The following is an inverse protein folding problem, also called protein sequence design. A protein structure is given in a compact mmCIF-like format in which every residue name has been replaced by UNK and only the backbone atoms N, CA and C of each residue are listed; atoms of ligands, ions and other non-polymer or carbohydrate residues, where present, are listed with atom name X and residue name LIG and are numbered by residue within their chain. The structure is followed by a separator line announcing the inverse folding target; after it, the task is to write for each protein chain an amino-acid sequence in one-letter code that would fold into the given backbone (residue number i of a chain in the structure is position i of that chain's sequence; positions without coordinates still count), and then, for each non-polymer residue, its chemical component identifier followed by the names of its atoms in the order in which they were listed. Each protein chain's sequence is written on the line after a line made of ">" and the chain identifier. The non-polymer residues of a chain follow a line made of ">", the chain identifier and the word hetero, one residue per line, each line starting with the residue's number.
data_IF_279405571805
#
_entry.id   IF_279405571805
#
_cell.length_a   1.000
_cell.length_b   1.000
_cell.length_c   1.000
_cell.angle_alpha   90.00
_cell.angle_beta   90.00
_cell.angle_gamma   90.00
#
_symmetry.space_group_name_H-M   'P 1'
#
loop_
_entity.id
_entity.type
_entity.pdbx_description
1 polymer ?
#
# COMPACT_ATOMS: atom_id res chain seq x y z
N UNK A 1 22.20 -6.19 28.04
CA UNK A 1 21.81 -5.25 27.22
C UNK A 1 20.15 -5.40 27.01
N UNK A 2 19.93 -6.52 25.97
CA UNK A 2 18.87 -6.65 25.16
C UNK A 2 17.42 -6.13 25.85
N UNK A 3 16.95 -6.27 26.50
CA UNK A 3 15.65 -6.42 27.23
C UNK A 3 15.57 -4.65 27.91
N UNK A 4 16.77 -4.13 27.89
CA UNK A 4 16.48 -2.68 28.13
C UNK A 4 16.23 -1.83 27.04
N UNK A 5 17.36 -1.97 25.89
CA UNK A 5 16.85 -1.68 24.23
C UNK A 5 15.68 -1.86 24.49
N UNK A 6 15.13 -2.86 24.57
CA UNK A 6 13.54 -3.83 23.71
C UNK A 6 12.16 -3.08 24.71
N UNK A 7 12.81 -2.49 25.76
CA UNK A 7 11.75 -1.55 27.37
C UNK A 7 11.73 0.04 26.45
N UNK A 8 13.20 0.26 25.95
CA UNK A 8 12.98 1.57 25.71
C UNK A 8 12.41 1.95 24.33
N UNK A 9 12.61 0.92 23.15
CA UNK A 9 11.93 0.78 22.36
C UNK A 9 10.59 1.27 22.18
N UNK A 10 10.50 -0.20 23.62
CA UNK A 10 8.70 -0.13 23.40
C UNK A 10 7.74 0.85 23.89
N UNK A 11 8.36 1.15 24.68
CA UNK A 11 7.86 2.48 25.41
C UNK A 11 7.69 3.65 24.63
N UNK A 12 8.93 4.02 23.45
CA UNK A 12 8.86 4.99 22.50
C UNK A 12 7.94 5.10 22.18
N UNK A 13 7.72 3.31 21.09
CA UNK A 13 6.73 2.65 20.22
C UNK A 13 4.88 3.45 20.63
N UNK A 14 5.18 2.77 21.98
CA UNK A 14 3.73 2.77 22.84
C UNK A 14 3.33 4.58 22.79
N UNK A 15 4.16 5.07 23.26
CA UNK A 15 3.95 6.52 23.57
C UNK A 15 3.71 7.24 22.35
N UNK A 16 4.01 6.72 21.33
CA UNK A 16 3.57 7.38 20.19
C UNK A 16 1.92 7.70 19.47
N UNK A 17 1.40 8.53 19.56
CA UNK A 17 0.35 8.54 19.05
C UNK A 17 -0.34 7.88 17.95
N UNK A 18 0.25 7.33 16.86
CA UNK A 18 -0.38 6.60 15.70
C UNK A 18 -0.71 5.49 16.07
N UNK A 19 0.67 4.71 17.71
CA UNK A 19 0.08 3.18 17.98
C UNK A 19 -1.31 3.13 18.22
N UNK A 20 -1.62 4.28 19.11
CA UNK A 20 -3.08 4.03 19.70
C UNK A 20 -3.76 4.41 18.53
N UNK A 21 -3.90 4.50 16.92
CA UNK A 21 -4.91 4.52 16.02
C UNK A 21 -4.86 3.58 15.61
N UNK A 22 -3.28 3.36 15.56
CA UNK A 22 -3.54 1.42 14.78
C UNK A 22 -4.21 0.75 15.99
N UNK A 23 -4.01 0.61 17.25
CA UNK A 23 -4.97 -0.43 17.60
C UNK A 23 -6.39 -0.20 17.86
N UNK A 24 -6.61 1.00 17.59
CA UNK A 24 -8.26 1.50 17.26
C UNK A 24 -8.91 1.29 16.22
N UNK A 25 -8.18 1.42 14.90
CA UNK A 25 -8.72 2.19 13.90
C UNK A 25 -8.14 0.59 12.73
N UNK A 26 -7.03 0.28 13.05
CA UNK A 26 -5.73 -0.52 12.01
C UNK A 26 -5.61 0.43 11.26
N UNK A 27 -5.29 -0.18 10.13
CA UNK A 27 -4.91 0.27 9.01
C UNK A 27 -5.94 1.37 7.91
N UNK A 28 -7.44 0.92 8.16
CA UNK A 28 -8.71 1.53 7.96
C UNK A 28 -8.23 2.79 8.06
N UNK A 29 -7.90 3.47 9.03
CA UNK A 29 -7.48 4.91 9.63
C UNK A 29 -7.03 5.78 7.98
N UNK A 30 -6.92 5.06 6.88
CA UNK A 30 -5.99 5.89 5.86
C UNK A 30 -7.03 6.03 5.30
N UNK A 31 -8.54 5.30 4.93
CA UNK A 31 -9.59 5.92 4.18
C UNK A 31 -9.75 7.35 3.97
N UNK A 32 -10.00 7.87 5.19
CA UNK A 32 -10.47 9.39 5.32
C UNK A 32 -9.32 10.25 5.15
N UNK A 33 -8.11 9.89 5.64
CA UNK A 33 -6.63 10.81 5.51
C UNK A 33 -6.31 10.60 3.64
N UNK A 34 -6.45 9.90 3.07
CA UNK A 34 -6.47 9.52 1.47
C UNK A 34 -7.61 10.35 0.95
N UNK A 35 -8.59 10.40 1.06
CA UNK A 35 -9.93 10.67 0.69
C UNK A 35 -9.57 12.14 1.06
N UNK A 36 -9.05 12.40 1.96
CA UNK A 36 -8.99 13.97 2.76
C UNK A 36 -8.38 14.89 1.20
N UNK A 37 -6.98 14.35 1.01
CA UNK A 37 -5.86 14.71 -0.16
C UNK A 37 -6.23 14.44 -1.34
N UNK A 38 -7.71 14.02 -1.71
CA UNK A 38 -7.69 13.60 -2.92
C UNK A 38 -7.72 12.08 -3.43
N UNK A 39 -6.86 11.76 -2.73
CA UNK A 39 -5.64 10.29 -3.38
C UNK A 39 -6.87 8.97 -3.39
N UNK A 40 -8.07 8.60 -2.26
CA UNK A 40 -8.17 7.67 -2.59
C UNK A 40 -9.07 7.05 -4.17
N UNK A 41 -8.59 5.72 -4.46
CA UNK A 41 -8.45 5.26 -5.93
C UNK A 41 -10.88 5.21 -5.96
N UNK A 42 -11.18 5.40 -6.83
CA UNK A 42 -12.08 4.99 -6.94
C UNK A 42 -12.28 4.74 -8.64
N UNK A 43 -13.20 3.93 -8.99
CA UNK A 43 -13.67 3.56 -10.51
C UNK A 43 -12.37 3.23 -11.15
N UNK A 44 -11.92 2.42 -10.92
CA UNK A 44 -10.44 2.49 -11.45
C UNK A 44 -9.66 3.69 -11.79
N UNK A 45 -9.56 4.37 -10.54
CA UNK A 45 -8.68 5.81 -10.28
C UNK A 45 -9.14 6.53 -11.04
N UNK A 46 -10.85 6.77 -11.61
CA UNK A 46 -10.97 7.50 -12.06
C UNK A 46 -11.22 8.85 -11.39
N UNK A 47 -11.26 8.84 -10.01
CA UNK A 47 -11.66 9.67 -9.26
C UNK A 47 -11.16 9.17 -7.92
N UNK A 48 -10.67 10.89 -7.29
CA UNK A 48 -9.74 10.47 -5.88
C UNK A 48 -10.79 10.97 -4.68
N UNK A 49 -11.86 10.61 -4.86
CA UNK A 49 -12.34 10.58 -3.64
C UNK A 49 -14.11 9.75 -3.79
N UNK A 50 -14.51 9.39 -2.70
CA UNK A 50 -15.56 8.77 -3.13
C UNK A 50 -16.88 8.72 -1.91
N UNK A 51 -18.23 8.44 -2.61
CA UNK A 51 -19.25 9.57 -2.52
C UNK A 51 -19.65 8.51 -1.04
N UNK A 52 -19.57 7.72 -1.17
CA UNK A 52 -19.85 6.63 0.17
C UNK A 52 -18.63 6.15 0.90
N UNK A 53 -17.53 6.81 1.07
CA UNK A 53 -16.83 7.28 2.08
C UNK A 53 -17.20 6.52 3.52
N UNK A 54 -17.89 7.05 4.27
CA UNK A 54 -18.34 7.35 5.46
C UNK A 54 -18.94 5.40 5.66
N UNK A 55 -19.52 4.60 4.49
CA UNK A 55 -19.87 3.27 4.86
C UNK A 55 -18.81 2.46 4.53
N UNK A 56 -17.45 2.91 4.32
CA UNK A 56 -16.35 2.09 4.56
C UNK A 56 -15.14 2.85 5.05
N UNK A 57 -15.69 3.53 6.12
CA UNK A 57 -14.59 4.19 7.17
C UNK A 57 -13.80 3.43 8.12
N UNK A 58 -13.01 3.50 9.02
CA UNK A 58 -12.34 2.60 9.62
C UNK A 58 -13.04 3.18 11.01
N UNK A 59 -13.75 4.33 11.17
CA UNK A 59 -14.63 4.48 12.34
C UNK A 59 -16.14 3.73 11.94
N UNK A 60 -17.10 3.62 10.71
CA UNK A 60 -17.96 2.57 10.70
C UNK A 60 -17.80 1.13 10.83
N UNK A 61 -16.84 0.73 10.55
CA UNK A 61 -15.61 -0.55 10.60
C UNK A 61 -15.61 -0.69 11.61
N UNK A 62 -14.76 0.00 13.02
CA UNK A 62 -15.07 0.08 14.49
C UNK A 62 -16.47 -0.24 14.79
N UNK A 63 -17.35 0.41 14.69
CA UNK A 63 -18.35 0.51 15.75
C UNK A 63 -19.38 -0.72 15.20
N UNK A 64 -19.30 -0.80 14.14
CA UNK A 64 -20.01 -2.54 13.77
C UNK A 64 -19.19 -4.09 14.56
N UNK A 65 -17.74 -3.45 14.76
CA UNK A 65 -17.39 -5.08 14.87
C UNK A 65 -17.59 -4.97 16.38
N UNK A 66 -17.73 -3.36 16.88
CA UNK A 66 -17.83 -3.43 18.31
C UNK A 66 -19.60 -3.80 18.73
N UNK A 67 -20.79 -3.23 17.98
CA UNK A 67 -21.69 -3.80 18.16
C UNK A 67 -21.99 -5.24 17.91
N UNK A 68 -21.67 -5.93 16.58
CA UNK A 68 -21.83 -7.40 16.25
C UNK A 68 -21.21 -8.54 17.07
N UNK A 69 -20.11 -8.00 18.40
CA UNK A 69 -19.44 -9.07 19.22
C UNK A 69 -19.41 -10.00 18.69
N UNK A 70 -19.12 -11.21 18.99
CA UNK A 70 -18.72 -13.01 18.93
C UNK A 70 -17.70 -12.82 18.75
N UNK A 71 -17.00 -13.31 17.23
CA UNK A 71 -15.50 -13.35 16.63
C UNK A 71 -15.10 -12.02 16.71
N UNK A 72 -16.08 -11.01 16.12
CA UNK A 72 -15.50 -9.68 16.34
C UNK A 72 -14.52 -8.87 16.79
N UNK A 73 -13.06 -8.59 16.10
CA UNK A 73 -12.37 -8.12 17.22
C UNK A 73 -11.82 -6.69 16.62
N UNK A 74 -12.07 -5.55 16.96
CA UNK A 74 -11.17 -4.33 16.49
C UNK A 74 -9.85 -4.29 16.36
N UNK A 75 -8.91 -5.78 17.33
CA UNK A 75 -7.24 -5.16 17.68
C UNK A 75 -6.97 -6.77 18.31
N UNK A 76 -5.87 -7.17 17.05
CA UNK A 76 -5.03 -8.23 17.78
C UNK A 76 -3.76 -8.22 17.11
N UNK A 77 -2.62 -8.92 17.99
CA UNK A 77 -1.49 -8.92 17.23
C UNK A 77 -1.52 -9.94 15.85
N UNK A 78 -0.52 -9.42 14.92
CA UNK A 78 0.17 -10.34 14.12
C UNK A 78 1.09 -11.41 14.26
N UNK A 79 1.62 -10.72 15.55
CA UNK A 79 3.44 -11.27 15.69
C UNK A 79 3.00 -11.54 17.52
N UNK A 80 3.76 -12.00 17.72
CA UNK A 80 3.90 -12.13 19.56
C UNK A 80 4.82 -11.36 19.28
N UNK A 81 4.39 -10.43 21.18
CA UNK A 81 4.74 -9.50 21.36
C UNK A 81 5.17 -7.99 20.67
N UNK A 82 4.12 -7.95 19.40
CA UNK A 82 3.62 -6.43 18.39
C UNK A 82 2.69 -5.79 19.47
N UNK A 83 3.55 -4.95 20.25
CA UNK A 83 2.64 -3.42 21.13
C UNK A 83 1.27 -2.63 20.28
N UNK A 84 1.77 -3.30 18.96
CA UNK A 84 1.15 -2.01 17.91
C UNK A 84 -0.95 -2.73 17.89
N UNK A 85 -0.63 -3.96 18.17
CA UNK A 85 -1.83 -4.44 18.03
C UNK A 85 -2.88 -4.00 16.65
N UNK A 86 -2.51 -3.81 15.67
CA UNK A 86 -3.35 -3.11 14.36
C UNK A 86 -4.38 -4.27 13.35
N UNK A 87 -4.61 -5.26 13.94
CA UNK A 87 -5.07 -6.40 13.19
C UNK A 87 -6.60 -6.36 13.35
N UNK A 88 -7.32 -6.60 12.67
CA UNK A 88 -8.45 -6.57 13.03
C UNK A 88 -9.30 -8.28 12.67
N UNK A 89 -10.25 -8.63 13.63
CA UNK A 89 -11.33 -9.68 12.92
C UNK A 89 -12.87 -8.80 12.81
N UNK A 90 -12.98 -8.58 10.98
CA UNK A 90 -14.44 -8.45 10.59
C UNK A 90 -14.94 -9.71 10.31
N UNK A 91 -16.00 -9.75 11.52
CA UNK A 91 -17.46 -10.68 11.38
C UNK A 91 -18.59 -10.46 10.68
N UNK A 92 -19.64 -11.08 10.65
CA UNK A 92 -20.90 -10.75 10.09
C UNK A 92 -21.90 -10.23 10.79
N UNK A 93 -23.30 -9.94 10.44
CA UNK A 93 -24.06 -9.72 11.40
C UNK A 93 -24.74 -10.46 12.60
N UNK A 94 -24.42 -11.72 12.53
CA UNK A 94 -24.23 -12.76 13.57
C UNK A 94 -23.18 -12.72 14.28
N UNK A 95 -21.79 -11.94 14.58
CA UNK A 95 -20.84 -11.85 15.03
C UNK A 95 -20.11 -13.09 14.35
N UNK A 96 -20.28 -13.82 13.49
CA UNK A 96 -19.76 -15.28 12.65
C UNK A 96 -18.15 -14.47 12.18
N UNK A 97 -16.89 -14.79 12.51
CA UNK A 97 -15.55 -14.25 11.89
C UNK A 97 -16.18 -14.69 9.72
N UNK A 98 -15.82 -13.37 9.14
CA UNK A 98 -15.83 -13.27 8.08
C UNK A 98 -14.60 -13.20 6.97
N UNK A 99 -13.43 -12.61 7.55
CA UNK A 99 -12.32 -12.23 7.56
C UNK A 99 -11.40 -11.81 8.74
N UNK A 100 -10.10 -11.97 8.35
CA UNK A 100 -9.31 -11.29 9.62
C UNK A 100 -8.03 -11.37 8.77
N UNK A 101 -7.03 -10.15 8.42
CA UNK A 101 -8.06 -8.66 8.63
C UNK A 101 -8.93 -8.12 7.43
N UNK A 102 -9.33 -7.22 7.52
CA UNK A 102 -9.90 -6.50 6.71
C UNK A 102 -8.91 -5.25 6.65
N UNK A 103 -8.35 -4.85 5.61
CA UNK A 103 -7.11 -3.69 5.94
C UNK A 103 -7.61 -2.43 4.74
N UNK A 104 -6.51 -1.58 5.26
CA UNK A 104 -6.81 -0.59 4.03
C UNK A 104 -6.60 -1.10 2.83
N UNK A 105 -5.83 -1.22 1.84
CA UNK A 105 -5.44 -1.87 0.86
C UNK A 105 -6.52 -2.62 -0.04
N UNK A 106 -7.31 -3.72 0.61
CA UNK A 106 -8.54 -4.06 0.64
C UNK A 106 -9.28 -3.53 0.36
N UNK A 107 -9.68 -2.46 1.03
CA UNK A 107 -10.78 -1.27 1.31
C UNK A 107 -10.49 -1.01 0.18
N UNK A 108 -9.91 0.04 -0.16
CA UNK A 108 -9.77 0.65 -1.17
C UNK A 108 -9.64 0.16 -2.61
N UNK A 109 -8.98 -0.86 -2.86
CA UNK A 109 -9.52 -1.47 -4.51
C UNK A 109 -10.29 -2.46 -4.42
N UNK A 110 -11.13 -3.47 -3.67
CA UNK A 110 -12.04 -3.99 -3.91
C UNK A 110 -13.42 -3.31 -3.30
N UNK A 111 -13.39 -2.22 -2.36
CA UNK A 111 -14.27 -0.90 -1.80
C UNK A 111 -14.43 0.18 -3.11
N UNK A 112 -13.64 1.20 -2.89
CA UNK A 112 -13.87 2.73 -3.45
C UNK A 112 -13.58 2.44 -4.71
N UNK A 113 -12.58 1.54 -5.30
CA UNK A 113 -11.92 1.38 -6.51
C UNK A 113 -12.87 0.67 -7.49
N UNK A 114 -13.37 -0.40 -7.22
CA UNK A 114 -15.00 -1.51 -7.67
C UNK A 114 -16.64 0.20 -7.55
N UNK A 115 -15.96 1.06 -6.37
CA UNK A 115 -17.74 1.36 -6.65
C UNK A 115 -18.63 0.51 -5.44
N UNK A 116 -18.04 0.14 -4.64
CA UNK A 116 -18.32 -0.64 -3.46
C UNK A 116 -18.14 -0.22 -1.97
N UNK A 117 -18.97 0.91 -1.35
CA UNK A 117 -19.84 1.50 -0.67
C UNK A 117 -20.54 0.75 0.64
N UNK A 118 -19.38 -0.73 0.81
CA UNK A 118 -19.86 -1.09 2.19
C UNK A 118 -19.40 -2.59 2.31
N UNK A 119 -18.86 -1.93 3.95
CA UNK A 119 -17.82 -3.33 4.24
C UNK A 119 -17.97 -4.67 4.01
N UNK A 120 -19.55 -5.20 4.69
CA UNK A 120 -19.69 -6.71 4.64
C UNK A 120 -19.80 -7.22 3.14
N UNK A 121 -19.56 -6.37 2.26
CA UNK A 121 -19.19 -6.85 0.19
C UNK A 121 -17.91 -6.88 0.45
N UNK A 122 -17.14 -5.27 0.85
CA UNK A 122 -15.47 -5.54 0.94
C UNK A 122 -15.13 -7.30 1.50
N UNK A 123 -15.32 -7.10 2.66
CA UNK A 123 -15.52 -8.56 3.46
C UNK A 123 -15.13 -9.54 2.78
N UNK A 124 -16.34 -9.72 1.95
CA UNK A 124 -16.35 -10.97 1.26
C UNK A 124 -15.69 -11.20 -0.12
N UNK A 125 -15.48 -10.04 -0.43
CA UNK A 125 -14.29 -9.86 -1.61
C UNK A 125 -12.77 -10.36 -1.41
N UNK A 126 -12.55 -9.79 0.06
CA UNK A 126 -11.14 -9.99 0.54
C UNK A 126 -11.23 -11.58 0.88
N UNK A 127 -12.16 -12.35 1.47
CA UNK A 127 -12.30 -13.87 1.69
C UNK A 127 -12.55 -14.52 0.47
N UNK A 128 -12.78 -13.89 -0.65
CA UNK A 128 -12.51 -14.85 -1.75
C UNK A 128 -11.00 -14.84 -2.17
N UNK A 129 -10.24 -13.61 -2.37
CA UNK A 129 -9.14 -13.13 -2.64
C UNK A 129 -7.99 -14.03 -1.47
N UNK A 130 -8.24 -14.44 -0.33
CA UNK A 130 -7.44 -14.99 0.74
C UNK A 130 -8.26 -16.71 0.58
N UNK A 131 -9.20 -16.84 -0.11
CA UNK A 131 -9.23 -18.41 -0.32
C UNK A 131 -8.50 -19.54 -1.72
N UNK A 132 -8.55 -18.15 -2.30
CA UNK A 132 -7.60 -18.52 -3.93
C UNK A 132 -6.45 -17.69 -3.73
N UNK A 133 -5.83 -17.16 -2.70
CA UNK A 133 -4.38 -17.05 -2.21
C UNK A 133 -4.05 -15.87 -3.42
N UNK A 134 -4.86 -14.96 -3.41
CA UNK A 134 -4.75 -13.72 -4.69
C UNK A 134 -4.27 -12.58 -4.30
N UNK A 135 -3.36 -11.69 -4.00
CA UNK A 135 -3.43 -10.29 -3.97
C UNK A 135 -4.64 -9.41 -3.83
N UNK A 136 -4.95 -8.85 -2.75
CA UNK A 136 -6.25 -8.19 -3.21
C UNK A 136 -6.00 -6.34 -3.70
N UNK A 137 -4.87 -6.08 -3.85
CA UNK A 137 -4.63 -4.45 -4.57
C UNK A 137 -4.67 -4.85 -6.43
N UNK A 138 -3.85 -6.38 -6.91
CA UNK A 138 -3.93 -6.91 -8.01
C UNK A 138 -5.14 -7.20 -8.59
N UNK A 139 -6.13 -8.01 -7.97
CA UNK A 139 -7.37 -8.36 -7.91
C UNK A 139 -8.26 -7.63 -7.97
N UNK A 140 -8.23 -6.12 -7.25
CA UNK A 140 -8.98 -4.89 -7.33
C UNK A 140 -9.04 -4.35 -8.40
N UNK A 141 -7.24 -3.81 -8.57
CA UNK A 141 -7.18 -3.27 -9.93
C UNK A 141 -7.39 -3.89 -11.54
N UNK A 142 -7.56 -5.16 -11.65
CA UNK A 142 -7.85 -6.43 -12.71
C UNK A 142 -8.98 -5.96 -12.74
N UNK A 143 -10.14 -5.91 -11.50
CA UNK A 143 -11.23 -6.23 -11.54
C UNK A 143 -11.60 -4.58 -12.35
N UNK A 144 -11.26 -3.51 -11.49
CA UNK A 144 -11.14 -2.03 -11.64
C UNK A 144 -11.10 -1.86 -13.41
N UNK A 145 -10.57 -2.48 -14.52
CA UNK A 145 -10.25 -2.32 -15.68
C UNK A 145 -10.82 -3.28 -16.55
N UNK A 146 -11.41 -4.06 -15.80
CA UNK A 146 -12.38 -5.14 -16.27
C UNK A 146 -13.71 -4.67 -16.12
N UNK A 147 -13.63 -3.89 -15.42
CA UNK A 147 -15.01 -3.25 -15.49
C UNK A 147 -14.90 -1.72 -16.70
N UNK A 148 -14.01 -0.91 -16.94
CA UNK A 148 -13.76 -0.33 -17.64
C UNK A 148 -14.01 -0.75 -18.60
N UNK A 149 -13.74 -1.93 -19.45
CA UNK A 149 -14.16 -3.03 -20.10
C UNK A 149 -15.38 -3.00 -20.72
N UNK A 150 -16.31 -2.71 -19.81
CA UNK A 150 -17.80 -3.38 -19.99
C UNK A 150 -18.11 -4.44 -19.59
N UNK A 151 -17.17 -5.23 -18.88
CA UNK A 151 -17.30 -6.72 -18.20
C UNK A 151 -18.14 -6.69 -16.94
N UNK A 152 -18.15 -5.33 -15.79
CA UNK A 152 -19.16 -5.28 -14.89
C UNK A 152 -19.38 -3.92 -14.65
N UNK A 153 -19.98 -3.63 -14.19
CA UNK A 153 -20.85 -2.19 -13.74
C UNK A 153 -20.05 -1.92 -12.29
N UNK A 154 -19.13 -0.74 -12.29
CA UNK A 154 -18.70 -0.08 -10.94
C UNK A 154 -19.96 -0.11 -9.95
N UNK A 155 -19.61 -0.54 -8.53
CA UNK A 155 -20.80 -1.11 -8.00
C UNK A 155 -21.50 -1.80 -7.83
N UNK A 156 -21.25 -3.04 -9.12
CA UNK A 156 -21.85 -4.14 -8.95
C UNK A 156 -21.25 -5.07 -7.90
N UNK A 157 -21.27 -5.50 -6.70
CA UNK A 157 -20.57 -6.52 -6.07
C UNK A 157 -21.01 -7.81 -6.26
N UNK A 158 -21.95 -8.38 -7.41
CA UNK A 158 -22.63 -9.52 -7.96
C UNK A 158 -21.61 -9.90 -8.84
N UNK A 159 -21.82 -9.02 -9.53
CA UNK A 159 -20.63 -9.09 -11.55
C UNK A 159 -19.52 -9.68 -10.89
N UNK A 160 -19.00 -8.49 -9.81
CA UNK A 160 -17.45 -9.19 -9.00
C UNK A 160 -17.29 -10.27 -8.55
N UNK A 161 -18.49 -10.81 -7.83
CA UNK A 161 -18.29 -12.49 -7.45
C UNK A 161 -18.11 -13.45 -8.79
N UNK A 162 -19.03 -13.18 -9.68
CA UNK A 162 -19.53 -13.74 -10.84
C UNK A 162 -17.57 -13.91 -11.64
N UNK A 163 -16.82 -12.52 -11.85
CA UNK A 163 -15.53 -12.21 -11.92
C UNK A 163 -14.65 -13.36 -11.54
N UNK A 164 -14.62 -13.10 -9.79
CA UNK A 164 -13.82 -14.15 -9.37
C UNK A 164 -14.21 -15.96 -9.50
N UNK A 165 -15.65 -15.82 -9.96
CA UNK A 165 -15.88 -17.06 -9.64
C UNK A 165 -15.34 -18.07 -11.00
N UNK A 166 -15.43 -17.03 -11.99
CA UNK A 166 -14.21 -17.21 -13.57
C UNK A 166 -13.38 -17.46 -13.44
N UNK A 167 -12.44 -16.75 -12.37
CA UNK A 167 -10.78 -17.07 -12.51
C UNK A 167 -11.00 -18.26 -11.53
N UNK A 168 -11.48 -18.45 -10.49
CA UNK A 168 -11.68 -20.01 -9.95
C UNK A 168 -11.89 -21.33 -10.85
N UNK A 169 -12.78 -20.74 -11.69
CA UNK A 169 -13.35 -21.95 -13.13
C UNK A 169 -12.05 -21.69 -14.28
N UNK A 170 -10.91 -21.11 -14.20
CA UNK A 170 -10.17 -21.06 -15.02
C UNK A 170 -10.89 -20.78 -16.32
N UNK A 171 -11.93 -20.10 -16.81
CA UNK A 171 -12.49 -19.87 -18.11
C UNK A 171 -11.50 -19.13 -18.45
N UNK A 172 -11.88 -18.37 -19.99
CA UNK A 172 -10.79 -17.79 -20.90
C UNK A 172 -11.05 -16.24 -20.15
N UNK A 173 -12.54 -15.69 -19.59
CA UNK A 173 -12.28 -14.19 -19.12
C UNK A 173 -11.50 -14.59 -17.31
N UNK A 174 -11.65 -15.13 -16.89
CA UNK A 174 -11.04 -15.82 -15.75
C UNK A 174 -9.72 -15.69 -15.47
N UNK A 175 -8.93 -16.36 -16.19
CA UNK A 175 -7.39 -16.50 -16.84
C UNK A 175 -6.99 -15.01 -17.59
N UNK A 176 -7.89 -14.32 -18.41
CA UNK A 176 -7.30 -13.66 -18.78
C UNK A 176 -6.91 -12.28 -17.15
N UNK A 177 -8.40 -12.21 -16.63
CA UNK A 177 -8.56 -11.70 -14.99
C UNK A 177 -7.45 -12.25 -14.09
N UNK A 178 -7.68 -12.84 -13.98
CA UNK A 178 -6.78 -14.07 -12.95
C UNK A 178 -5.13 -13.65 -13.39
N UNK A 179 -4.58 -13.30 -14.42
CA UNK A 179 -3.35 -13.21 -14.82
C UNK A 179 -2.94 -11.44 -14.38
N UNK A 180 -3.91 -10.99 -13.71
CA UNK A 180 -3.51 -9.45 -12.92
C UNK A 180 -4.34 -8.35 -14.39
N UNK A 181 -3.82 -6.96 -13.79
CA UNK A 181 -4.42 -5.83 -14.23
C UNK A 181 -3.55 -5.58 -15.56
N UNK A 182 -2.04 -5.76 -15.88
CA UNK A 182 -1.66 -5.71 -17.10
C UNK A 182 -2.20 -6.92 -18.46
N UNK A 183 -2.40 -7.87 -18.09
CA UNK A 183 -3.22 -9.35 -18.63
C UNK A 183 -4.94 -8.62 -19.14
N UNK A 184 -5.32 -7.71 -18.46
CA UNK A 184 -6.79 -7.99 -18.08
C UNK A 184 -6.55 -6.88 -19.21
N UNK A 185 -6.14 -5.33 -19.14
CA UNK A 185 -5.43 -4.14 -19.75
C UNK A 185 -5.51 -4.23 -21.15
N UNK A 186 -4.43 -5.13 -21.66
CA UNK A 186 -4.17 -6.03 -22.86
C UNK A 186 -5.15 -6.46 -23.74
N UNK A 187 -5.70 -7.10 -23.02
CA UNK A 187 -6.79 -8.35 -23.68
C UNK A 187 -8.03 -7.50 -23.93
N UNK A 188 -8.43 -6.47 -23.17
CA UNK A 188 -9.58 -5.69 -23.15
C UNK A 188 -8.87 -4.11 -24.41
N UNK A 189 -7.51 -3.93 -24.58
CA UNK A 189 -7.62 -2.38 -25.01
C UNK A 189 -8.05 -1.57 -23.72
N UNK A 190 -7.43 -1.81 -22.88
CA UNK A 190 -7.65 -1.08 -21.76
C UNK A 190 -6.66 0.33 -21.68
N UNK A 191 -6.27 1.81 -21.78
CA UNK A 191 -5.09 2.48 -21.17
C UNK A 191 -5.13 2.47 -19.76
N UNK A 192 -6.41 2.66 -19.18
CA UNK A 192 -5.87 3.19 -17.58
C UNK A 192 -5.72 2.02 -16.74
N UNK A 193 -4.80 1.49 -17.11
CA UNK A 193 -4.10 -0.01 -16.25
C UNK A 193 -3.39 1.03 -15.40
N UNK A 194 -3.43 0.86 -14.09
CA UNK A 194 -3.25 1.90 -12.74
C UNK A 194 -1.89 0.83 -12.15
N UNK A 195 -0.80 0.14 -13.25
CA UNK A 195 0.36 -0.46 -13.03
C UNK A 195 1.59 0.01 -13.25
N UNK A 196 2.75 -0.14 -12.38
CA UNK A 196 4.56 0.32 -13.20
C UNK A 196 4.96 -1.60 -12.85
N UNK A 197 5.77 -1.55 -13.46
CA UNK A 197 6.97 -2.54 -13.62
C UNK A 197 5.68 -3.89 -13.58
N UNK A 198 5.00 -3.68 -14.03
CA UNK A 198 3.75 -4.86 -13.70
C UNK A 198 2.50 -5.02 -12.92
N UNK A 199 3.09 -4.02 -11.83
CA UNK A 199 2.28 -4.62 -11.01
C UNK A 199 1.16 -3.60 -10.07
N UNK A 200 0.40 -3.72 -9.77
CA UNK A 200 -0.79 -3.08 -9.66
C UNK A 200 -0.50 -1.99 -8.48
N UNK A 201 -0.82 -0.42 -8.26
CA UNK A 201 -0.96 0.36 -7.61
C UNK A 201 -2.13 0.13 -6.44
N UNK A 202 -0.96 0.03 -4.99
CA UNK A 202 -2.42 0.48 -3.90
C UNK A 202 -2.88 1.61 -3.86
N UNK A 203 -3.50 1.58 -3.01
CA UNK A 203 -4.33 2.72 -2.92
C UNK A 203 -4.30 3.42 -2.22
N UNK A 204 -3.35 4.78 -2.98
CA UNK A 204 -3.07 5.98 -3.25
C UNK A 204 -2.75 6.52 -4.38
N UNK A 205 -3.66 7.28 -5.27
CA UNK A 205 -3.52 7.99 -6.16
C UNK A 205 -2.38 8.97 -6.64
N UNK A 206 -1.37 8.23 -7.27
CA UNK A 206 -0.07 8.95 -7.03
C UNK A 206 -0.01 10.32 -7.85
N UNK A 207 -1.58 10.75 -8.35
CA UNK A 207 -1.30 12.40 -9.06
C UNK A 207 -1.87 13.30 -7.74
N UNK A 208 -2.65 12.88 -6.37
CA UNK A 208 -2.82 13.24 -5.62
C UNK A 208 -1.48 13.66 -4.38
N UNK A 209 -0.58 12.50 -4.36
CA UNK A 209 0.18 12.02 -3.41
C UNK A 209 1.21 11.72 -4.22
N UNK A 210 2.11 12.89 -4.76
CA UNK A 210 3.09 12.70 -5.65
C UNK A 210 3.93 12.03 -5.34
N UNK A 211 4.73 12.18 -4.14
CA UNK A 211 5.87 11.56 -3.18
C UNK A 211 5.71 9.58 -3.52
N UNK A 212 4.16 9.54 -3.10
CA UNK A 212 3.94 8.61 -3.35
C UNK A 212 4.04 7.47 -4.58
N UNK A 213 3.83 8.50 -5.79
CA UNK A 213 4.27 8.03 -7.07
C UNK A 213 5.55 7.93 -7.76
N UNK A 214 6.39 9.09 -7.05
CA UNK A 214 8.25 8.74 -7.01
C UNK A 214 8.05 7.27 -6.63
N UNK A 215 7.72 6.63 -5.43
CA UNK A 215 7.97 5.50 -5.09
C UNK A 215 7.79 4.11 -6.25
N UNK A 216 6.26 4.77 -6.32
CA UNK A 216 5.99 3.60 -7.74
C UNK A 216 6.42 3.33 -8.88
N UNK A 217 6.62 4.21 -9.32
CA UNK A 217 7.73 4.80 -10.63
C UNK A 217 9.37 4.03 -10.25
N UNK A 218 9.97 4.35 -8.79
CA UNK A 218 11.24 3.94 -8.68
C UNK A 218 11.71 2.54 -8.11
N UNK A 219 10.53 2.56 -7.24
CA UNK A 219 10.82 1.15 -6.12
C UNK A 219 10.98 0.35 -7.09
N UNK A 220 12.54 -0.40 -6.61
CA UNK A 220 13.12 -1.64 -7.36
C UNK A 220 11.98 -2.64 -7.55
N UNK A 221 10.59 -2.41 -6.48
CA UNK A 221 9.95 -3.92 -6.60
C UNK A 221 8.39 -3.88 -7.35
N UNK A 222 8.42 -2.53 -7.66
CA UNK A 222 7.23 -2.14 -8.87
C UNK A 222 6.39 -0.92 -8.01
N UNK A 223 5.31 -0.69 -8.66
CA UNK A 223 4.41 0.00 -7.56
C UNK A 223 3.62 -0.40 -6.10
N UNK A 224 4.17 -0.73 -5.14
CA UNK A 224 4.56 -0.60 -4.05
C UNK A 224 4.64 -0.01 -3.11
N UNK A 225 3.73 0.72 -2.39
CA UNK A 225 3.41 1.74 -1.09
C UNK A 225 4.63 1.50 -0.01
N UNK A 226 4.34 0.55 0.41
CA UNK A 226 5.33 -0.64 1.83
C UNK A 226 6.89 0.27 1.20
N UNK A 227 7.25 0.34 -0.26
CA UNK A 227 8.60 0.40 -0.13
C UNK A 227 9.05 2.26 0.22
N UNK A 228 8.25 3.17 0.30
CA UNK A 228 8.31 4.61 0.26
C UNK A 228 6.73 5.23 0.31
N UNK A 229 6.01 4.71 1.16
CA UNK A 229 4.57 5.70 1.42
C UNK A 229 5.01 6.90 2.45
N UNK A 230 4.60 8.29 0.96
CA UNK A 230 4.91 9.35 1.39
C UNK A 230 4.07 9.95 2.44
N UNK A 231 2.50 9.65 2.66
CA UNK A 231 0.87 10.14 2.53
C UNK A 231 1.56 10.82 4.28
N UNK A 232 1.99 10.98 5.18
CA UNK A 232 2.09 11.33 6.14
C UNK A 232 3.28 12.88 6.42
N UNK A 233 4.22 12.72 5.13
CA UNK A 233 5.05 13.74 4.82
C UNK A 233 4.45 15.19 5.12
N UNK A 234 4.94 15.87 6.05
CA UNK A 234 4.09 17.31 6.32
C UNK A 234 4.57 18.40 5.28
N UNK A 235 4.00 17.97 4.12
CA UNK A 235 4.13 18.99 2.50
C UNK A 235 2.71 18.88 2.05
N UNK A 236 3.41 19.56 0.98
CA UNK A 236 2.34 20.10 -0.54
C UNK A 236 2.64 18.91 -1.28
N UNK A 237 1.48 17.88 -1.03
CA UNK A 237 1.80 16.64 -2.10
C UNK A 237 1.84 17.23 -3.63
N UNK A 238 1.20 18.15 -3.67
CA UNK A 238 0.34 18.47 -5.07
C UNK A 238 2.02 19.11 -5.48
N UNK A 239 3.11 19.80 -5.02
CA UNK A 239 4.21 20.60 -5.63
C UNK A 239 5.08 19.58 -6.09
N UNK A 240 5.43 19.65 -7.78
CA UNK A 240 6.38 18.42 -7.87
C UNK A 240 7.65 18.33 -7.33
N UNK A 241 7.83 19.80 -7.11
CA UNK A 241 9.60 19.84 -6.66
C UNK A 241 10.16 19.65 -5.36
N UNK A 242 9.61 18.98 -4.44
CA UNK A 242 9.66 18.48 -3.56
C UNK A 242 9.56 17.59 -2.94
N UNK A 243 9.07 16.47 -4.01
CA UNK A 243 8.78 15.57 -3.70
C UNK A 243 10.11 13.85 -3.69
N UNK A 244 10.85 14.29 -4.86
CA UNK A 244 11.92 13.50 -5.04
C UNK A 244 12.73 13.35 -3.75
N UNK A 245 12.61 13.93 -2.68
CA UNK A 245 13.97 14.12 -1.07
C UNK A 245 13.06 12.90 -0.50
N UNK A 246 11.53 13.49 -0.45
CA UNK A 246 10.69 13.21 0.61
C UNK A 246 10.59 11.12 0.65
N UNK A 247 10.56 11.08 -1.19
CA UNK A 247 10.12 9.13 -1.54
C UNK A 247 11.29 8.84 -0.98
N UNK A 248 13.20 9.79 -1.41
CA UNK A 248 14.17 8.68 -1.52
C UNK A 248 14.38 8.68 -0.40
N UNK A 249 13.96 9.60 0.87
CA UNK A 249 14.49 8.96 2.38
C UNK A 249 13.32 7.83 2.54
N UNK A 250 12.05 8.10 2.12
CA UNK A 250 10.91 7.28 2.53
C UNK A 250 11.64 5.30 1.93
N UNK A 251 12.34 5.70 0.73
CA UNK A 251 12.85 4.21 0.08
C UNK A 251 13.87 3.54 0.55
N UNK A 252 14.96 4.47 1.29
CA UNK A 252 15.49 3.85 1.79
C UNK A 252 15.32 3.29 3.19
N UNK A 253 14.65 4.11 3.66
CA UNK A 253 14.40 3.70 5.43
C UNK A 253 13.87 2.39 5.40
N UNK A 254 12.57 2.56 4.76
CA UNK A 254 11.90 0.68 4.07
C UNK A 254 12.34 0.04 3.85
N UNK A 255 13.24 -0.01 3.01
CA UNK A 255 14.35 -1.28 3.10
C UNK A 255 15.21 -1.81 3.95
N UNK A 256 15.78 -0.16 4.81
CA UNK A 256 16.51 -0.90 5.96
C UNK A 256 15.54 -1.53 7.00
N UNK A 257 14.13 -0.47 7.27
CA UNK A 257 13.42 -1.83 8.20
C UNK A 257 13.00 -3.07 7.84
N UNK A 258 13.04 -3.06 6.17
CA UNK A 258 13.01 -4.66 5.84
C UNK A 258 13.82 -5.88 6.17
N UNK A 259 15.22 -5.00 6.33
CA UNK A 259 16.61 -5.49 6.47
C UNK A 259 16.81 -5.62 7.40
N UNK A 260 15.97 -5.67 8.57
CA UNK A 260 15.90 -5.82 10.27
C UNK A 260 14.76 -6.42 10.80
N UNK A 261 14.28 -7.12 9.42
CA UNK A 261 13.07 -7.82 9.63
C UNK A 261 12.07 -7.38 10.92
N UNK A 262 11.48 -5.75 11.19
CA UNK A 262 10.89 -5.22 11.66
C UNK A 262 9.59 -4.89 10.94
N UNK A 263 8.20 -4.90 11.44
CA UNK A 263 7.07 -4.34 10.89
C UNK A 263 7.01 -3.07 10.40
N UNK A 264 6.35 -2.49 9.36
CA UNK A 264 6.78 -0.79 9.20
C UNK A 264 6.30 0.00 9.94
N UNK A 265 5.49 -0.48 10.25
CA UNK A 265 4.31 0.04 11.22
C UNK A 265 5.20 0.53 12.88
N UNK A 266 6.25 -0.65 13.16
CA UNK A 266 7.16 -0.41 14.13
C UNK A 266 8.46 1.02 13.96
N UNK A 267 8.49 1.24 12.85
CA UNK A 267 9.26 2.31 12.09
C UNK A 267 8.59 3.78 12.99
N UNK A 268 7.57 4.30 13.43
CA UNK A 268 7.35 4.92 14.30
C UNK A 268 8.13 5.20 15.79
N UNK A 269 8.18 4.26 16.36
CA UNK A 269 8.87 3.99 17.45
C UNK A 269 10.35 4.00 17.14
N UNK A 270 11.21 3.48 16.19
CA UNK A 270 12.63 3.74 15.41
C UNK A 270 12.71 5.27 15.21
N UNK A 271 11.60 5.87 14.55
CA UNK A 271 11.74 7.55 14.35
C UNK A 271 11.61 7.96 15.52
N UNK A 272 11.48 7.91 16.50
CA UNK A 272 11.10 7.94 18.54
C UNK A 272 12.47 8.16 19.03
N UNK A 273 13.15 7.19 18.80
CA UNK A 273 13.82 6.42 19.80
C UNK A 273 15.07 5.92 18.42
N UNK A 274 15.66 6.52 17.77
CA UNK A 274 16.77 5.70 16.70
C UNK A 274 17.95 5.10 16.93
N UNK A 275 18.20 5.62 18.63
CA UNK A 275 19.58 4.96 18.76
C UNK A 275 18.67 2.96 19.12
N UNK A 276 17.93 3.01 19.37
CA UNK A 276 17.33 2.01 19.62
C UNK A 276 17.62 0.73 18.74
N UNK A 277 17.84 1.16 17.36
CA UNK A 277 18.47 -0.16 16.40
C UNK A 277 19.75 -0.48 16.73
N UNK A 278 20.89 0.63 16.89
CA UNK A 278 22.04 0.82 17.10
C UNK A 278 22.05 -0.57 18.84
N UNK A 279 21.03 -0.09 19.63
CA UNK A 279 21.15 -0.82 20.97
C UNK A 279 21.07 -2.34 20.81
N UNK A 280 19.66 -2.31 19.98
CA UNK A 280 19.23 -3.97 19.88
C UNK A 280 20.15 -4.75 19.46
N UNK A 281 21.26 -4.22 18.10
CA UNK A 281 21.67 -4.43 17.33
C UNK A 281 23.03 -5.11 18.28
N UNK A 282 23.49 -4.22 18.49
CA UNK A 282 24.75 -4.08 19.92
C UNK A 282 24.58 -5.68 20.94
N UNK A 283 23.38 -5.18 21.76
CA UNK A 283 22.78 -6.16 22.45
C UNK A 283 22.77 -7.69 22.40
N UNK A 284 22.29 -8.46 20.74
CA UNK A 284 22.04 -9.30 20.13
C UNK A 284 23.20 -9.96 19.29
N UNK A 285 23.90 -9.14 18.61
CA UNK A 285 24.60 -9.55 17.89
C UNK A 285 26.16 -9.15 18.57
N UNK A 286 26.60 -8.33 18.94
CA UNK A 286 28.10 -7.47 19.90
C UNK A 286 28.17 -6.59 18.65
N UNK A 287 27.65 -6.11 17.46
CA UNK A 287 27.91 -4.95 16.32
C UNK A 287 27.98 -3.72 16.73
N UNK A 288 29.04 -3.20 16.73
CA UNK A 288 29.37 -1.76 17.05
C UNK A 288 28.95 -1.06 15.69
N UNK A 289 27.97 -0.58 15.38
CA UNK A 289 27.06 -0.05 14.29
C UNK A 289 26.50 1.69 14.74
N UNK A 290 27.02 2.06 13.52
CA UNK A 290 26.61 3.83 13.48
C UNK A 290 25.26 4.19 13.73
N UNK A 291 25.20 5.27 14.31
CA UNK A 291 23.72 6.09 14.67
C UNK A 291 22.56 5.51 13.53
N UNK A 292 23.31 5.66 12.18
CA UNK A 292 22.73 5.89 11.12
C UNK A 292 22.62 4.44 9.99
N UNK A 293 22.46 3.22 10.82
CA UNK A 293 22.99 1.95 10.48
C UNK A 293 21.62 1.59 9.59
N UNK A 294 20.55 2.16 10.18
CA UNK A 294 19.39 1.55 9.36
C UNK A 294 19.55 2.52 7.81
N UNK A 295 19.70 3.45 7.71
CA UNK A 295 19.97 4.55 6.21
C UNK A 295 21.12 3.36 5.50
N UNK A 296 22.19 3.27 6.34
CA UNK A 296 22.86 2.50 5.67
C UNK A 296 22.63 0.93 5.37
N UNK A 297 21.97 0.18 5.92
CA UNK A 297 21.10 -1.01 5.50
C UNK A 297 20.18 -0.78 3.76
N UNK A 298 19.73 0.18 4.53
CA UNK A 298 18.45 0.52 3.13
C UNK A 298 19.51 0.86 1.92
N UNK A 299 20.48 1.87 2.15
CA UNK A 299 21.14 1.86 0.82
C UNK A 299 21.50 0.59 0.24
N UNK A 300 22.22 -0.16 0.82
CA UNK A 300 23.33 -1.27 0.64
C UNK A 300 21.86 -2.37 -0.27
N UNK A 301 20.76 -2.27 0.45
CA UNK A 301 19.95 -3.46 0.04
C UNK A 301 18.99 -2.78 -1.87
N UNK A 302 18.96 -1.25 -1.41
CA UNK A 302 18.59 -0.70 -2.82
C UNK A 302 19.74 -0.75 -4.23
N UNK A 303 20.92 -0.79 -3.41
CA UNK A 303 21.92 -1.37 -4.62
C UNK A 303 22.02 -2.70 -5.30
N UNK A 304 21.81 -3.54 -4.50
CA UNK A 304 21.37 -4.86 -4.60
C UNK A 304 20.19 -5.63 -5.66
N UNK A 305 19.22 -4.61 -4.99
CA UNK A 305 18.00 -4.76 -5.56
C UNK A 305 17.99 -4.02 -7.35
N UNK A 306 18.87 -2.86 -7.14
CA UNK A 306 18.66 -2.12 -8.53
C UNK A 306 19.50 -3.01 -9.74
N UNK A 307 20.93 -3.19 -8.89
CA UNK A 307 21.80 -4.13 -9.75
C UNK A 307 20.86 -5.34 -10.57
N UNK A 308 20.49 -5.93 -9.37
CA UNK A 308 19.80 -6.91 -9.56
C UNK A 308 18.28 -6.66 -10.90
N UNK A 309 17.48 -5.88 -10.53
CA UNK A 309 17.06 -5.20 -12.08
C UNK A 309 17.52 -4.87 -13.02
N UNK A 310 18.74 -4.13 -12.99
CA UNK A 310 19.16 -4.23 -14.38
C UNK A 310 19.65 -5.47 -14.83
N UNK A 311 20.24 -6.31 -14.47
CA UNK A 311 20.70 -7.51 -15.05
C UNK A 311 19.37 -8.40 -15.67
N UNK A 312 18.17 -7.91 -14.88
CA UNK A 312 16.77 -8.92 -14.99
C UNK A 312 16.25 -7.64 -16.76
N UNK A 313 16.78 -6.75 -16.77
CA UNK A 313 16.93 -5.97 -18.56
C UNK A 313 15.59 -4.70 -17.93
N UNK A 314 15.44 -4.11 -16.38
CA UNK A 314 14.93 -3.15 -16.43
C UNK A 314 15.71 -1.86 -16.56
N UNK A 315 15.62 -1.03 -17.25
CA UNK A 315 16.04 0.49 -17.51
C UNK A 315 15.64 1.53 -17.64
N UNK A 316 15.69 2.61 -17.10
CA UNK A 316 15.44 3.68 -16.11
C UNK A 316 13.55 4.11 -17.08
N UNK A 317 13.66 3.58 -18.42
CA UNK A 317 12.21 3.83 -18.92
C UNK A 317 10.87 2.99 -18.51
N UNK A 318 11.66 2.07 -17.34
CA UNK A 318 10.64 1.21 -16.67
C UNK A 318 10.21 2.08 -15.33
N UNK A 319 10.88 3.44 -15.27
CA UNK A 319 11.07 3.61 -14.04
C UNK A 319 9.88 5.00 -14.07
N UNK A 320 8.37 5.04 -14.76
CA UNK A 320 7.87 5.76 -15.24
C UNK A 320 6.47 5.44 -14.79
N UNK A 321 5.20 6.37 -14.42
CA UNK A 321 3.48 6.09 -14.35
C UNK A 321 3.71 6.18 -15.62
N UNK A 322 2.03 5.12 -15.46
CA UNK A 322 1.50 5.07 -16.85
C UNK A 322 0.66 6.80 -16.95
N UNK A 323 0.96 6.78 -18.68
CA UNK A 323 0.89 7.95 -19.82
C UNK A 323 -0.19 8.67 -19.10
N UNK A 324 -1.50 7.75 -19.02
CA UNK A 324 -3.01 8.61 -18.52
C UNK A 324 -2.99 9.04 -17.22
N UNK A 325 -2.23 9.20 -16.75
CA UNK A 325 -2.06 9.65 -15.04
C UNK A 325 -0.98 11.37 -15.30
N UNK A 326 -0.61 11.30 -16.53
CA UNK A 326 0.58 12.22 -16.47
C UNK A 326 -0.66 13.54 -17.46
N UNK A 327 -1.81 12.75 -18.08
CA UNK A 327 -2.39 13.77 -18.82
C UNK A 327 -3.96 13.64 -18.27
N UNK A 328 -4.49 12.83 -17.57
CA UNK A 328 -6.24 12.90 -16.83
C UNK A 328 -5.80 13.28 -15.58
N UNK A 329 -6.64 14.42 -15.18
CA UNK A 329 -6.60 15.07 -14.26
C UNK A 329 -7.72 14.55 -12.96
N UNK A 330 -7.21 14.57 -11.70
CA UNK A 330 -7.43 13.87 -10.77
C UNK A 330 -8.64 15.12 -9.78
N UNK A 331 -10.30 14.50 -9.55
CA UNK A 331 -10.66 15.16 -8.87
C UNK A 331 -10.24 15.06 -7.44
N UNK A 332 -10.75 15.90 -6.54
CA UNK A 332 -11.14 17.41 -6.44
C UNK A 332 -10.05 18.08 -6.84
N UNK A 333 -9.29 17.89 -7.04
CA UNK A 333 -8.23 18.61 -7.39
C UNK A 333 -7.58 19.52 -8.55
N UNK A 334 -7.85 18.33 -9.52
CA UNK A 334 -8.04 18.41 -10.92
C UNK A 334 -6.11 18.42 -11.37
N UNK A 335 -5.39 17.56 -9.86
CA UNK A 335 -4.03 16.93 -10.17
C UNK A 335 -3.53 16.58 -11.60
N UNK A 336 -2.34 16.65 -12.04
CA UNK A 336 -1.91 15.15 -12.81
C UNK A 336 -0.37 15.21 -12.30
N UNK A 337 0.07 13.94 -12.96
CA UNK A 337 1.18 13.36 -12.43
C UNK A 337 2.40 14.07 -13.21
N UNK A 338 2.98 15.07 -12.50
CA UNK A 338 3.87 16.59 -13.62
C UNK A 338 4.96 16.31 -13.10
N UNK A 339 5.48 14.95 -12.03
CA UNK A 339 6.72 15.09 -11.48
C UNK A 339 7.83 15.23 -13.15
N UNK A 340 9.02 15.32 -13.79
CA UNK A 340 9.87 15.70 -14.76
C UNK A 340 10.10 14.11 -14.86
N UNK A 341 10.66 13.11 -15.80
CA UNK A 341 11.40 11.82 -15.75
C UNK A 341 13.05 12.03 -15.97
N UNK A 342 13.25 13.27 -15.92
CA UNK A 342 14.96 13.82 -15.53
C UNK A 342 14.82 13.67 -13.57
N UNK A 343 13.91 14.07 -13.33
CA UNK A 343 13.71 14.53 -11.85
C UNK A 343 13.64 12.84 -10.99
N UNK A 344 13.27 11.90 -11.97
CA UNK A 344 12.53 10.58 -11.22
C UNK A 344 14.08 9.78 -11.84
N UNK A 345 14.97 10.44 -12.64
CA UNK A 345 16.21 9.61 -13.33
C UNK A 345 17.41 9.96 -11.98
N UNK A 346 17.06 11.27 -11.07
CA UNK A 346 17.43 11.22 -10.01
C UNK A 346 17.18 10.61 -8.89
N UNK A 347 16.21 9.95 -8.37
CA UNK A 347 15.91 9.01 -7.12
C UNK A 347 17.13 8.47 -6.72
N UNK A 348 17.83 7.83 -7.60
CA UNK A 348 18.73 6.98 -6.80
C UNK A 348 20.14 7.12 -7.49
N UNK A 349 20.57 8.39 -7.87
CA UNK A 349 21.80 9.01 -8.48
C UNK A 349 23.16 8.59 -7.88
N UNK A 350 22.97 8.12 -6.53
CA UNK A 350 24.13 7.68 -6.04
C UNK A 350 24.60 6.23 -6.10
N UNK A 351 23.38 5.84 -7.19
CA UNK A 351 24.10 3.85 -7.59
C UNK A 351 24.67 4.01 -8.42
N UNK A 352 25.79 3.26 -8.63
CA UNK A 352 26.29 2.88 -9.73
C UNK A 352 26.01 1.90 -10.30
N UNK A 353 25.24 2.01 -11.44
CA UNK A 353 24.28 0.97 -12.03
C UNK A 353 24.95 0.25 -13.77
N UNK A 354 26.41 0.97 -13.71
CA UNK A 354 27.18 0.53 -14.84
C UNK A 354 27.90 -0.77 -14.86
N UNK A 355 27.68 -1.54 -13.83
CA UNK A 355 27.88 -2.91 -13.36
C UNK A 355 27.48 -3.75 -14.08
N UNK A 356 27.49 -3.70 -15.87
CA UNK A 356 27.25 -4.97 -16.80
C UNK A 356 27.96 -6.23 -16.74
#
# INVERSE_FOLDING_TARGET
>A
GFRKAQKSYNKALMDHPQTKVYADYGTAAMARICHSLGGLPTRNFTEGNFESLEDISAETMRDQLLERGGDSNTTHTCMVGCVIRCSNVYADGNGKEVVSPLEYETIGLLGSNLGIGNLEKVAKLNWEANDLGLDSIELGAALAVAAEAGKMEFGNFKQALELIGEIRAGTPTGLVIGNGAVSTGLAYQIERVPVVKGQAMSAYDPRAIKGTGVTYATSPQGADHTSGLTIRAKIDHLDPHIQIDVSRKAQINAAGYDTLGVCAFAGFGFGSAPETISALLQARYGWDVPGDVLQELGRQTLILERKFNRRAGFSKDDDRLPVWMTREELSPHNAVFDIPNADLDKVFDWIDEDDR
#
